data_IF_450653152112
#
_entry.id   IF_450653152112
#
_cell.length_a   1.000
_cell.length_b   1.000
_cell.length_c   1.000
_cell.angle_alpha   90.00
_cell.angle_beta   90.00
_cell.angle_gamma   90.00
#
_symmetry.space_group_name_H-M   'P 1'
#
loop_
_entity.id
_entity.type
_entity.pdbx_description
1 polymer ?
#
# COMPACT_ATOMS: atom_id res chain seq x y z
N UNK A 1 -14.48 23.20 -22.09
CA UNK A 1 -13.69 23.13 -21.64
C UNK A 1 -12.58 21.44 -21.72
N UNK A 2 -11.50 21.80 -21.74
CA UNK A 2 -11.08 21.00 -22.17
C UNK A 2 -10.91 19.35 -20.86
N UNK A 3 -11.38 17.99 -21.90
CA UNK A 3 -11.34 16.69 -21.13
C UNK A 3 -10.07 16.89 -19.81
N UNK A 4 -10.21 16.35 -18.77
CA UNK A 4 -8.76 16.47 -17.70
C UNK A 4 -9.01 15.06 -17.41
N UNK A 5 -7.94 14.02 -17.23
CA UNK A 5 -7.80 12.71 -16.65
C UNK A 5 -7.05 13.11 -15.52
N UNK A 6 -7.99 12.38 -14.83
CA UNK A 6 -7.73 12.07 -13.12
C UNK A 6 -7.07 10.79 -12.38
N UNK A 7 -5.82 10.32 -12.33
CA UNK A 7 -4.87 9.40 -11.64
C UNK A 7 -4.90 9.29 -10.45
N UNK A 8 -5.81 8.63 -9.60
CA UNK A 8 -6.57 8.51 -8.82
C UNK A 8 -5.96 7.50 -7.82
N UNK A 9 -5.49 7.11 -6.79
CA UNK A 9 -5.46 6.55 -5.88
C UNK A 9 -6.87 5.58 -5.30
N UNK A 10 -7.17 4.26 -5.12
CA UNK A 10 -7.95 4.13 -4.42
C UNK A 10 -7.82 3.53 -2.98
N UNK A 11 -6.70 3.76 -2.35
CA UNK A 11 -5.88 3.01 -1.09
C UNK A 11 -6.15 1.64 -1.28
N UNK A 12 -5.70 0.97 -0.01
CA UNK A 12 -6.00 -0.67 0.10
C UNK A 12 -7.04 -1.21 -0.30
N UNK A 13 -8.59 -0.51 -0.38
CA UNK A 13 -9.44 -0.77 -1.27
C UNK A 13 -10.87 -1.36 0.07
N UNK A 14 -10.85 0.00 0.61
CA UNK A 14 -11.85 0.37 1.90
C UNK A 14 -12.38 1.60 1.61
N UNK A 15 -13.24 2.65 1.65
CA UNK A 15 -13.97 3.52 0.91
C UNK A 15 -13.43 4.28 1.63
N UNK A 16 -13.32 4.62 3.30
CA UNK A 16 -12.83 5.16 4.40
C UNK A 16 -11.32 5.39 4.21
N UNK A 17 -10.64 4.67 4.00
CA UNK A 17 -9.33 5.09 3.63
C UNK A 17 -9.04 5.86 2.34
N UNK A 18 -10.10 6.42 1.57
CA UNK A 18 -10.11 6.79 0.35
C UNK A 18 -9.44 8.38 0.65
N UNK A 19 -8.59 9.17 -0.02
CA UNK A 19 -8.63 10.76 0.08
C UNK A 19 -10.00 11.17 0.33
N UNK A 20 -10.30 12.56 0.88
CA UNK A 20 -11.13 13.48 0.54
C UNK A 20 -11.55 13.91 -1.06
N UNK A 21 -9.80 14.25 -1.47
CA UNK A 21 -9.48 14.37 -2.93
C UNK A 21 -10.51 13.42 -4.27
N UNK A 22 -9.80 11.94 -3.75
CA UNK A 22 -10.64 10.39 -4.38
C UNK A 22 -11.78 10.86 -4.21
N UNK A 23 -12.89 10.98 -3.31
CA UNK A 23 -13.79 10.74 -3.09
C UNK A 23 -14.63 11.92 -3.95
N UNK A 24 -14.26 13.42 -4.43
CA UNK A 24 -14.79 14.26 -4.76
C UNK A 24 -15.05 14.19 -6.32
N UNK A 25 -13.50 13.43 -6.64
CA UNK A 25 -13.61 13.46 -8.30
C UNK A 25 -14.37 12.07 -8.66
N UNK A 26 -14.70 10.58 -7.90
CA UNK A 26 -15.07 9.99 -8.09
C UNK A 26 -17.00 10.39 -8.04
N UNK A 27 -17.13 11.57 -7.31
CA UNK A 27 -18.96 11.84 -7.55
C UNK A 27 -19.08 12.69 -8.24
N UNK A 28 -17.76 13.00 -9.06
CA UNK A 28 -18.28 14.42 -10.31
C UNK A 28 -17.54 13.38 -11.27
N UNK A 29 -17.15 12.01 -11.40
CA UNK A 29 -16.50 11.31 -12.56
C UNK A 29 -17.27 11.10 -13.98
N UNK A 30 -17.35 10.89 -15.20
CA UNK A 30 -18.01 10.64 -16.18
C UNK A 30 -17.69 9.61 -16.70
N UNK A 31 -16.27 9.43 -16.68
CA UNK A 31 -15.68 7.89 -16.94
C UNK A 31 -14.50 7.44 -15.95
N UNK A 32 -15.16 6.07 -15.52
CA UNK A 32 -13.97 5.40 -14.26
C UNK A 32 -13.48 4.64 -15.45
N UNK A 33 -12.15 4.31 -15.52
CA UNK A 33 -11.23 3.16 -16.08
C UNK A 33 -10.57 2.84 -14.49
N UNK A 34 -10.67 1.85 -13.87
CA UNK A 34 -10.38 1.20 -12.39
C UNK A 34 -9.65 -0.31 -12.72
N UNK A 35 -8.66 -0.25 -11.80
CA UNK A 35 -8.06 -1.79 -11.43
C UNK A 35 -8.94 -2.84 -11.42
N UNK A 36 -9.16 -4.12 -11.61
CA UNK A 36 -9.46 -4.75 -10.99
C UNK A 36 -9.85 -5.27 -9.34
N UNK A 37 -8.45 -4.75 -8.74
CA UNK A 37 -8.46 -4.97 -7.07
C UNK A 37 -9.23 -4.24 -6.64
N UNK A 38 -10.04 -2.72 -6.94
CA UNK A 38 -10.81 -2.02 -6.56
C UNK A 38 -12.55 -2.42 -6.41
N UNK A 39 -12.61 -2.45 -5.14
CA UNK A 39 -14.27 -3.55 -4.78
C UNK A 39 -15.49 -2.34 -5.04
N UNK A 40 -16.40 -2.62 -5.18
CA UNK A 40 -17.41 -2.32 -5.68
C UNK A 40 -18.20 -1.26 -4.85
N UNK A 41 -17.79 -1.14 -3.44
CA UNK A 41 -17.68 -0.34 -2.43
C UNK A 41 -17.49 1.14 -2.61
N UNK A 42 -16.38 0.98 -3.31
CA UNK A 42 -15.81 2.63 -4.12
C UNK A 42 -16.29 2.74 -5.15
N UNK A 43 -16.78 2.19 -6.42
CA UNK A 43 -16.85 2.18 -7.45
C UNK A 43 -18.53 2.74 -7.33
N UNK A 44 -19.20 2.58 -6.42
CA UNK A 44 -20.84 3.21 -5.79
C UNK A 44 -20.86 3.98 -5.54
N UNK A 45 -19.17 4.95 -5.36
CA UNK A 45 -19.16 6.68 -5.26
C UNK A 45 -19.36 7.29 -6.23
N UNK A 46 -19.76 6.28 -7.58
CA UNK A 46 -19.53 7.62 -8.33
C UNK A 46 -21.14 7.15 -9.33
N UNK A 47 -21.33 8.91 -9.97
CA UNK A 47 -22.68 8.77 -10.56
C UNK A 47 -22.56 7.65 -11.34
N UNK A 48 -24.53 7.34 -11.49
CA UNK A 48 -25.20 6.41 -11.93
C UNK A 48 -25.00 6.30 -13.34
N UNK A 49 -24.98 7.55 -13.77
CA UNK A 49 -24.77 7.76 -15.37
C UNK A 49 -23.09 7.68 -15.75
N UNK A 50 -22.23 7.73 -14.83
CA UNK A 50 -20.48 7.60 -15.23
C UNK A 50 -20.88 5.85 -16.04
N UNK A 51 -19.59 6.13 -16.57
CA UNK A 51 -19.42 4.57 -17.50
C UNK A 51 -17.97 4.30 -17.01
N UNK A 52 -18.36 3.22 -15.92
CA UNK A 52 -17.32 2.28 -15.41
C UNK A 52 -16.71 1.67 -15.95
N UNK A 53 -15.34 1.22 -16.21
CA UNK A 53 -14.80 0.63 -17.44
C UNK A 53 -13.88 -0.67 -16.21
N UNK A 54 -13.66 -1.85 -16.38
CA UNK A 54 -12.91 -2.57 -15.70
C UNK A 54 -11.52 -2.70 -16.84
N UNK A 55 -10.58 -2.45 -16.19
CA UNK A 55 -9.16 -2.36 -17.31
C UNK A 55 -8.23 -3.17 -16.55
N UNK A 56 -8.07 -3.65 -15.32
CA UNK A 56 -7.61 -4.53 -14.15
C UNK A 56 -6.87 -6.11 -15.23
N UNK A 57 -5.97 -6.20 -14.95
CA UNK A 57 -5.89 -8.04 -14.99
C UNK A 57 -5.61 -8.85 -13.80
N UNK A 58 -6.59 -9.64 -13.98
CA UNK A 58 -6.52 -10.74 -12.76
C UNK A 58 -5.66 -11.94 -13.47
N UNK A 59 -4.74 -12.39 -12.54
CA UNK A 59 -3.49 -13.61 -12.86
C UNK A 59 -4.47 -14.58 -12.96
N UNK A 60 -4.22 -15.39 -14.58
CA UNK A 60 -4.58 -15.86 -15.54
C UNK A 60 -5.86 -15.71 -16.11
N UNK A 61 -6.37 -14.56 -16.13
CA UNK A 61 -7.43 -14.56 -17.08
C UNK A 61 -6.89 -12.98 -18.29
N UNK A 62 -7.34 -12.90 -19.62
CA UNK A 62 -7.19 -11.94 -20.40
C UNK A 62 -7.55 -11.17 -20.11
N UNK A 63 -6.20 -10.24 -19.73
CA UNK A 63 -6.65 -8.56 -19.15
C UNK A 63 -6.53 -7.47 -20.61
N UNK A 64 -6.73 -6.12 -20.49
CA UNK A 64 -5.78 -5.41 -21.46
C UNK A 64 -4.98 -5.17 -21.45
N UNK A 65 -3.85 -5.11 -22.23
CA UNK A 65 -2.21 -4.57 -22.07
C UNK A 65 -2.38 -2.98 -21.83
N UNK A 66 -0.93 -3.28 -21.26
CA UNK A 66 -1.05 -1.21 -20.88
C UNK A 66 -1.21 -0.57 -22.36
N UNK A 67 -0.29 -0.76 -23.26
CA UNK A 67 -0.96 -0.03 -24.05
C UNK A 67 -2.40 0.04 -24.74
N UNK A 68 -3.06 -1.32 -24.13
CA UNK A 68 -4.68 -0.95 -24.60
C UNK A 68 -5.25 -0.12 -23.49
N UNK A 69 -5.15 0.22 -22.20
CA UNK A 69 -5.28 0.84 -21.08
C UNK A 69 -4.87 2.53 -21.33
N UNK A 70 -3.81 3.05 -22.04
CA UNK A 70 -3.21 3.94 -22.18
C UNK A 70 -4.09 4.55 -23.52
N UNK A 71 -4.58 3.78 -24.55
CA UNK A 71 -4.91 4.14 -25.68
C UNK A 71 -6.27 4.56 -25.24
N UNK A 72 -7.17 3.75 -24.24
CA UNK A 72 -8.45 4.15 -23.63
C UNK A 72 -8.55 5.66 -22.78
N UNK A 73 -7.48 4.99 -22.05
CA UNK A 73 -7.54 7.01 -21.31
C UNK A 73 -7.69 8.23 -22.25
N UNK A 74 -6.48 8.08 -23.11
CA UNK A 74 -6.36 9.00 -24.38
C UNK A 74 -7.89 9.32 -25.17
N UNK A 75 -8.05 8.42 -25.25
CA UNK A 75 -9.42 8.34 -26.50
C UNK A 75 -10.63 8.70 -25.79
N UNK A 76 -11.20 8.39 -24.53
CA UNK A 76 -11.40 8.91 -23.80
C UNK A 76 -11.67 10.33 -23.39
N UNK A 77 -10.44 10.95 -23.40
CA UNK A 77 -9.98 12.82 -23.36
C UNK A 77 -10.45 13.40 -24.60
N UNK A 78 -10.09 12.52 -25.85
CA UNK A 78 -9.73 13.44 -26.95
C UNK A 78 -11.47 12.94 -27.35
N UNK A 79 -12.19 11.89 -27.97
CA UNK A 79 -12.92 11.44 -28.32
C UNK A 79 -14.54 11.88 -27.85
N UNK A 80 -14.42 11.76 -26.70
CA UNK A 80 -15.71 11.59 -26.19
C UNK A 80 -15.84 13.04 -24.88
N UNK A 81 -17.11 13.49 -25.31
CA UNK A 81 -18.03 14.73 -24.34
C UNK A 81 -17.21 14.48 -23.02
N UNK A 82 -16.93 13.63 -22.12
CA UNK A 82 -16.44 13.69 -20.82
C UNK A 82 -15.57 14.86 -20.83
N UNK A 83 -15.60 15.28 -19.71
CA UNK A 83 -14.53 16.59 -19.07
C UNK A 83 -13.80 15.84 -17.91
N UNK A 84 -14.58 14.90 -17.46
CA UNK A 84 -13.84 14.37 -15.59
C UNK A 84 -13.91 12.88 -16.13
N UNK A 85 -12.09 12.74 -16.41
CA UNK A 85 -12.02 10.96 -16.66
C UNK A 85 -11.46 11.07 -15.55
N UNK A 86 -11.70 9.69 -14.56
CA UNK A 86 -11.16 8.88 -13.36
C UNK A 86 -10.01 7.96 -13.80
N UNK A 87 -8.55 7.43 -13.72
CA UNK A 87 -7.88 6.59 -13.80
C UNK A 87 -7.97 6.13 -11.95
N UNK A 88 -8.63 5.32 -11.76
CA UNK A 88 -8.41 4.38 -10.84
C UNK A 88 -7.80 3.69 -10.43
N UNK A 89 -6.80 3.71 -9.46
CA UNK A 89 -5.68 2.57 -9.09
C UNK A 89 -5.63 2.40 -7.81
N UNK A 90 -5.34 0.74 -8.02
CA UNK A 90 -5.30 0.22 -6.53
C UNK A 90 -4.05 0.56 -5.45
N UNK A 91 -3.97 0.88 -4.37
CA UNK A 91 -2.99 1.69 -3.62
C UNK A 91 -2.73 2.91 -4.14
N UNK A 92 -1.71 3.66 -4.12
CA UNK A 92 -0.72 4.72 -4.45
C UNK A 92 -0.31 4.43 -5.98
N UNK A 93 -0.71 5.55 -7.05
CA UNK A 93 -0.77 5.39 -8.22
C UNK A 93 1.13 5.37 -8.59
N UNK A 94 1.92 6.25 -7.61
CA UNK A 94 3.17 6.11 -7.86
C UNK A 94 3.94 5.29 -7.24
N UNK A 95 3.30 3.99 -6.56
CA UNK A 95 3.76 2.78 -6.02
C UNK A 95 3.50 1.69 -6.53
N UNK A 96 4.67 1.18 -7.57
CA UNK A 96 4.37 -0.09 -8.64
C UNK A 96 2.89 0.07 -9.30
N UNK A 97 2.67 1.42 -9.74
CA UNK A 97 0.92 1.25 -10.13
C UNK A 97 1.53 1.74 -12.12
N UNK A 98 2.50 1.25 -12.09
CA UNK A 98 3.08 1.77 -13.67
C UNK A 98 2.40 3.10 -13.96
N UNK A 99 2.55 3.84 -13.09
CA UNK A 99 2.11 5.52 -13.57
C UNK A 99 2.86 6.42 -14.82
N UNK A 100 4.55 5.89 -14.48
CA UNK A 100 5.29 6.35 -15.60
C UNK A 100 4.44 5.91 -16.87
N UNK A 101 4.50 5.00 -17.48
CA UNK A 101 3.58 4.91 -18.44
C UNK A 101 2.19 5.33 -19.16
N UNK A 102 1.22 5.55 -18.16
CA UNK A 102 0.17 6.30 -18.11
C UNK A 102 0.32 7.68 -18.55
N UNK A 103 1.26 8.30 -17.65
CA UNK A 103 1.43 10.00 -18.26
C UNK A 103 2.73 9.83 -19.54
N UNK A 104 3.43 8.95 -20.07
CA UNK A 104 3.74 9.22 -20.89
C UNK A 104 2.83 9.33 -22.10
N UNK A 105 1.88 8.03 -22.41
CA UNK A 105 0.68 8.20 -23.36
C UNK A 105 0.25 9.89 -22.70
N UNK A 106 -0.43 10.32 -21.66
CA UNK A 106 -0.92 11.09 -21.81
C UNK A 106 -0.12 12.48 -22.43
N UNK A 107 0.55 13.04 -22.02
CA UNK A 107 1.40 13.88 -22.37
C UNK A 107 2.03 13.66 -23.96
N UNK A 108 2.39 12.27 -24.70
CA UNK A 108 2.53 12.57 -25.82
C UNK A 108 1.09 12.86 -26.44
N UNK A 109 -0.32 12.66 -25.90
CA UNK A 109 -1.23 12.97 -26.53
C UNK A 109 -1.75 14.43 -26.15
N UNK A 110 -1.22 15.37 -25.79
CA UNK A 110 -1.38 16.46 -25.01
C UNK A 110 -2.70 16.88 -24.27
N UNK A 111 -2.55 15.64 -23.43
CA UNK A 111 -3.81 15.73 -22.32
C UNK A 111 -3.50 16.18 -21.39
N UNK A 112 -4.49 16.99 -20.73
CA UNK A 112 -4.35 17.56 -19.17
C UNK A 112 -4.33 16.51 -18.21
N UNK A 113 -3.68 16.68 -17.17
CA UNK A 113 -3.95 15.60 -16.35
C UNK A 113 -3.31 16.03 -14.40
N UNK A 114 -4.20 15.21 -13.96
CA UNK A 114 -3.69 15.27 -12.62
C UNK A 114 -3.88 13.41 -11.58
N UNK A 115 -2.15 13.84 -10.81
CA UNK A 115 -2.22 13.24 -10.05
C UNK A 115 -2.72 12.82 -8.55
N UNK A 116 -3.58 12.23 -8.35
CA UNK A 116 -4.29 11.78 -6.70
C UNK A 116 -4.10 11.13 -6.07
N UNK A 117 -2.81 11.28 -4.83
CA UNK A 117 -2.41 10.36 -4.08
C UNK A 117 -3.63 9.10 -2.87
N UNK A 118 -3.20 7.92 -2.98
CA UNK A 118 -3.61 7.03 -2.40
C UNK A 118 -2.60 6.72 -0.80
N UNK A 119 -3.63 5.98 -0.17
CA UNK A 119 -3.16 5.04 1.12
C UNK A 119 -2.31 4.18 0.13
N UNK A 120 -0.76 4.01 0.20
CA UNK A 120 -0.22 2.50 -0.03
C UNK A 120 -0.94 1.64 0.65
N UNK A 121 0.17 0.37 -0.14
CA UNK A 121 -0.49 -0.54 0.74
C UNK A 121 0.40 -1.30 1.80
N UNK A 122 1.66 -0.68 1.57
CA UNK A 122 2.62 -1.01 2.69
C UNK A 122 1.99 -0.26 4.58
N UNK A 123 1.37 0.93 4.05
CA UNK A 123 0.83 2.28 5.31
C UNK A 123 -0.27 1.17 5.71
N UNK A 124 -1.07 0.67 4.52
CA UNK A 124 -2.08 0.36 5.32
C UNK A 124 -1.83 -1.22 6.07
N UNK A 125 -1.02 -1.88 5.57
CA UNK A 125 -0.43 -3.47 6.18
C UNK A 125 0.31 -3.30 7.22
N UNK A 126 1.12 -1.91 7.21
CA UNK A 126 1.23 -1.18 9.03
C UNK A 126 0.51 -1.26 9.83
N UNK A 127 -0.45 -0.74 9.14
CA UNK A 127 -1.68 -0.21 10.56
C UNK A 127 -2.38 -1.55 10.69
N UNK A 128 -2.34 -2.28 9.87
CA UNK A 128 -3.17 -3.81 10.31
C UNK A 128 -2.28 -4.35 10.96
N UNK A 129 -1.18 -4.71 11.05
CA UNK A 129 -0.41 -4.93 11.60
C UNK A 129 0.36 -4.78 12.92
N UNK A 130 -0.46 -3.37 13.45
CA UNK A 130 -0.11 -2.58 14.13
C UNK A 130 1.72 -2.33 14.82
N UNK A 131 2.53 -2.68 13.53
CA UNK A 131 3.48 -2.08 12.92
C UNK A 131 4.25 -0.80 12.57
N UNK A 132 5.28 -0.36 13.12
CA UNK A 132 5.72 0.91 12.42
C UNK A 132 6.55 0.54 11.46
N UNK A 133 6.81 1.16 10.10
CA UNK A 133 7.66 1.25 8.84
C UNK A 133 8.95 1.86 9.59
N UNK A 134 8.90 2.71 10.42
CA UNK A 134 10.04 3.43 10.93
C UNK A 134 10.21 3.08 12.34
N UNK A 135 11.70 2.97 12.76
CA UNK A 135 11.70 3.05 14.60
C UNK A 135 13.29 3.84 14.81
N UNK A 136 13.53 4.62 15.53
CA UNK A 136 14.50 5.27 15.96
C UNK A 136 15.08 3.98 16.51
N UNK A 137 15.04 3.30 16.96
CA UNK A 137 15.59 2.29 17.94
C UNK A 137 15.67 1.15 16.99
N UNK A 138 14.93 0.99 16.09
CA UNK A 138 15.47 -0.23 15.55
C UNK A 138 15.61 -0.29 13.51
N UNK A 139 14.89 0.74 13.35
CA UNK A 139 15.06 0.79 11.86
C UNK A 139 14.80 2.73 11.33
N UNK A 140 16.05 2.56 10.86
CA UNK A 140 16.38 4.24 10.63
C UNK A 140 16.05 4.58 8.90
N UNK A 141 15.57 3.35 8.23
CA UNK A 141 15.20 3.35 6.33
C UNK A 141 13.88 2.45 6.29
N UNK A 142 13.22 2.93 5.37
CA UNK A 142 12.22 1.95 4.88
C UNK A 142 12.91 1.89 2.92
N UNK A 143 13.11 0.81 2.93
CA UNK A 143 12.81 0.09 1.44
C UNK A 143 11.70 -0.43 1.17
N UNK A 144 11.53 0.38 -0.38
CA UNK A 144 9.90 -0.35 -0.75
C UNK A 144 10.14 -1.63 -1.89
N UNK A 145 9.96 -2.67 -2.00
CA UNK A 145 11.12 -3.21 -3.32
C UNK A 145 9.31 -4.23 -3.21
N UNK A 146 9.71 -4.51 -5.04
CA UNK A 146 8.71 -5.19 -5.25
C UNK A 146 9.43 -6.85 -5.58
N UNK A 147 8.77 -8.23 -5.17
CA UNK A 147 8.88 -9.53 -5.46
C UNK A 147 8.89 -9.97 -6.95
N UNK A 148 8.57 -8.96 -8.00
CA UNK A 148 8.42 -9.18 -9.49
C UNK A 148 9.65 -8.33 -10.16
N UNK A 149 10.32 -8.80 -10.13
CA UNK A 149 11.31 -8.04 -11.05
C UNK A 149 11.58 -7.96 -12.36
N UNK A 150 10.95 -6.94 -13.04
CA UNK A 150 10.60 -6.88 -14.86
C UNK A 150 12.47 -7.17 -15.30
N UNK A 151 13.63 -7.04 -14.86
CA UNK A 151 14.55 -6.69 -14.90
C UNK A 151 16.07 -7.71 -14.69
N UNK A 152 15.51 -8.55 -14.11
CA UNK A 152 16.22 -10.34 -13.85
C UNK A 152 17.56 -9.48 -12.99
N UNK A 153 17.51 -8.41 -11.93
CA UNK A 153 18.36 -8.26 -11.06
C UNK A 153 18.19 -9.12 -10.08
N UNK A 154 19.10 -9.83 -9.11
CA UNK A 154 19.25 -10.40 -7.96
C UNK A 154 18.53 -9.80 -6.87
N UNK A 155 17.15 -10.09 -6.47
CA UNK A 155 16.28 -9.44 -5.11
C UNK A 155 17.69 -9.37 -4.04
N UNK A 156 18.68 -9.92 -3.96
CA UNK A 156 19.36 -10.11 -2.83
C UNK A 156 20.38 -8.71 -2.80
N UNK A 157 20.52 -7.95 -4.33
CA UNK A 157 21.22 -6.77 -4.56
C UNK A 157 20.41 -5.58 -3.96
N UNK A 158 18.96 -5.82 -4.15
CA UNK A 158 18.00 -4.63 -3.42
C UNK A 158 17.72 -4.71 -2.19
N UNK A 159 17.82 -6.10 -1.53
CA UNK A 159 18.14 -6.21 0.04
C UNK A 159 19.09 -5.99 0.73
N UNK A 160 20.30 -5.66 0.06
CA UNK A 160 21.66 -5.51 0.41
C UNK A 160 21.51 -4.47 1.59
N UNK A 161 20.95 -3.75 1.76
CA UNK A 161 20.58 -2.45 2.75
C UNK A 161 21.00 -2.84 4.06
N UNK A 162 21.32 -1.70 4.82
CA UNK A 162 21.72 -1.78 6.15
C UNK A 162 20.70 -2.44 6.97
N UNK A 163 21.38 -3.19 8.24
CA UNK A 163 20.60 -4.29 9.16
C UNK A 163 19.68 -3.44 9.84
N UNK A 164 19.48 -2.32 9.69
CA UNK A 164 18.50 -1.13 10.37
C UNK A 164 17.46 -0.99 9.71
N UNK A 165 17.53 -1.39 8.34
CA UNK A 165 16.11 -1.27 7.48
C UNK A 165 15.04 -2.11 7.53
N UNK A 166 13.64 -1.50 7.54
CA UNK A 166 12.59 -1.78 6.75
C UNK A 166 12.38 -2.34 5.82
N UNK A 167 11.94 -3.69 5.26
CA UNK A 167 11.92 -3.89 4.06
C UNK A 167 10.32 -4.09 3.79
N UNK A 168 9.36 -3.40 2.90
CA UNK A 168 8.28 -3.56 2.74
C UNK A 168 8.01 -4.34 1.54
N UNK A 169 8.07 -5.46 0.85
CA UNK A 169 7.71 -6.07 -0.19
C UNK A 169 6.57 -5.92 -0.57
N UNK A 170 6.21 -5.80 -1.96
CA UNK A 170 4.78 -5.87 -2.82
C UNK A 170 5.12 -7.08 -3.47
N UNK A 171 3.98 -7.84 -3.84
CA UNK A 171 3.72 -8.63 -4.52
C UNK A 171 4.55 -9.68 -4.45
N UNK A 172 4.52 -10.40 -3.15
CA UNK A 172 5.30 -11.53 -2.75
C UNK A 172 5.14 -12.59 -3.58
N UNK A 173 4.49 -12.90 -4.27
CA UNK A 173 3.58 -14.15 -4.75
C UNK A 173 3.32 -15.42 -3.58
N UNK A 174 2.52 -16.41 -4.25
CA UNK A 174 1.82 -17.52 -3.45
C UNK A 174 3.04 -18.30 -2.84
N UNK A 175 4.54 -18.25 -3.16
CA UNK A 175 5.64 -19.10 -3.09
C UNK A 175 6.61 -17.96 -2.64
N UNK A 176 6.87 -17.82 -1.04
CA UNK A 176 8.17 -17.40 -0.45
C UNK A 176 9.20 -17.62 -0.32
N UNK A 177 9.55 -19.13 -0.67
CA UNK A 177 10.78 -19.60 -0.27
C UNK A 177 12.08 -18.73 -1.55
N UNK A 178 11.83 -18.43 -2.70
CA UNK A 178 12.48 -17.63 -3.19
C UNK A 178 12.87 -16.35 -2.75
N UNK A 179 11.74 -15.34 -2.19
CA UNK A 179 12.17 -14.13 -1.06
C UNK A 179 13.02 -14.65 -0.25
N UNK A 180 12.69 -16.08 0.56
CA UNK A 180 13.44 -15.89 1.70
C UNK A 180 14.88 -16.05 1.24
N UNK A 181 15.16 -16.76 0.19
CA UNK A 181 16.55 -17.34 -0.47
C UNK A 181 16.87 -15.91 -0.45
N UNK A 182 16.34 -14.84 -1.39
CA UNK A 182 16.87 -13.38 -1.69
C UNK A 182 17.58 -12.84 -0.54
N UNK A 183 17.14 -12.85 0.38
CA UNK A 183 17.17 -11.95 2.04
C UNK A 183 18.13 -13.08 2.41
N UNK A 184 18.10 -14.30 2.58
CA UNK A 184 19.20 -14.59 3.51
C UNK A 184 20.65 -14.42 2.10
N UNK A 185 20.69 -14.62 0.95
CA UNK A 185 21.73 -13.75 0.14
C UNK A 185 21.77 -12.13 0.29
N UNK A 186 21.65 -11.76 0.67
CA UNK A 186 21.36 -10.64 1.31
C UNK A 186 22.11 -10.25 2.19
N UNK A 187 22.30 -11.37 3.44
CA UNK A 187 22.56 -11.42 4.80
C UNK A 187 21.91 -11.52 5.61
N UNK A 188 20.32 -11.56 5.54
CA UNK A 188 19.71 -11.68 6.65
C UNK A 188 19.75 -12.84 6.96
N UNK A 189 19.10 -13.31 8.41
CA UNK A 189 19.56 -14.58 9.43
C UNK A 189 17.66 -14.44 9.19
N UNK A 190 17.88 -16.25 9.36
CA UNK A 190 16.67 -17.00 9.22
C UNK A 190 15.59 -16.91 10.01
N UNK A 191 16.56 -16.10 11.47
CA UNK A 191 15.35 -15.79 12.78
C UNK A 191 15.35 -14.07 12.51
N UNK A 192 15.24 -13.57 11.27
CA UNK A 192 14.83 -12.32 11.33
C UNK A 192 13.89 -12.40 11.23
N UNK A 193 12.50 -11.40 12.07
CA UNK A 193 11.19 -11.27 12.25
C UNK A 193 10.71 -10.67 10.69
N UNK A 194 9.52 -10.89 10.45
CA UNK A 194 8.23 -10.63 9.48
C UNK A 194 7.06 -10.57 9.66
N UNK A 195 6.48 -9.59 9.10
CA UNK A 195 4.74 -9.87 9.31
C UNK A 195 3.91 -9.98 7.70
N UNK A 196 3.48 -10.71 6.94
CA UNK A 196 2.71 -10.88 5.78
C UNK A 196 1.16 -10.25 6.60
N UNK A 197 0.81 -9.43 5.59
CA UNK A 197 -0.48 -8.89 5.92
C UNK A 197 -1.52 -8.61 4.53
N UNK A 198 -2.01 -9.68 4.40
CA UNK A 198 -3.04 -10.12 3.61
C UNK A 198 -4.52 -9.30 3.58
N UNK A 199 -4.68 -8.95 2.30
CA UNK A 199 -6.47 -7.83 2.60
C UNK A 199 -6.12 -6.72 3.26
N UNK A 200 -5.11 -6.03 3.60
CA UNK A 200 -5.10 -5.17 4.61
C UNK A 200 -5.98 -3.62 4.63
N UNK A 201 -6.73 -3.72 5.94
CA UNK A 201 -7.73 -2.93 5.63
C UNK A 201 -8.94 -3.37 5.24
N UNK A 202 -9.45 -4.88 4.94
CA UNK A 202 -10.43 -5.35 4.34
C UNK A 202 -11.32 -6.12 5.29
N UNK A 203 -12.45 -6.87 5.34
CA UNK A 203 -13.21 -7.48 6.21
C UNK A 203 -12.34 -8.42 6.03
N UNK A 204 -11.51 -9.47 5.00
CA UNK A 204 -11.23 -10.43 5.36
C UNK A 204 -9.40 -10.59 5.08
N UNK A 205 -9.14 -9.48 6.17
CA UNK A 205 -7.71 -8.91 6.65
C UNK A 205 -7.26 -10.00 7.27
N UNK A 206 -6.25 -10.72 7.18
CA UNK A 206 -5.46 -11.79 7.84
C UNK A 206 -4.04 -10.94 8.18
N UNK A 207 -3.12 -11.30 9.20
CA UNK A 207 -2.15 -10.84 9.75
C UNK A 207 -1.12 -12.15 10.43
N UNK A 208 0.06 -12.30 9.69
CA UNK A 208 1.15 -13.70 10.32
C UNK A 208 2.14 -12.88 10.85
N UNK A 209 2.52 -12.67 11.89
CA UNK A 209 4.13 -12.73 12.29
C UNK A 209 4.73 -14.12 12.06
N UNK A 210 6.05 -13.71 11.59
CA UNK A 210 6.60 -14.99 11.05
C UNK A 210 8.15 -14.69 11.41
N UNK A 211 9.29 -15.70 11.94
CA UNK A 211 10.58 -15.33 11.35
C UNK A 211 10.53 -15.49 9.49
N UNK A 212 11.70 -15.40 8.95
CA UNK A 212 12.05 -15.87 7.87
C UNK A 212 12.37 -17.58 8.01
N UNK A 213 12.49 -17.90 9.00
CA UNK A 213 12.63 -19.42 8.88
C UNK A 213 10.91 -19.86 8.44
N UNK A 214 10.05 -19.76 9.33
CA UNK A 214 8.88 -20.15 9.61
C UNK A 214 7.93 -19.38 7.95
N UNK A 215 8.45 -18.44 7.47
CA UNK A 215 7.72 -17.89 6.31
C UNK A 215 8.50 -18.31 4.88
N UNK A 216 9.81 -19.22 5.08
CA UNK A 216 9.75 -20.83 4.16
C UNK A 216 8.99 -21.27 3.71
N UNK A 217 8.33 -21.81 4.37
CA UNK A 217 7.17 -23.12 4.18
C UNK A 217 6.06 -22.82 4.53
N UNK A 218 5.91 -21.18 4.84
CA UNK A 218 4.30 -20.64 5.05
C UNK A 218 3.45 -20.78 3.32
N UNK A 219 2.25 -21.46 3.73
CA UNK A 219 1.20 -21.51 2.36
C UNK A 219 0.17 -21.46 3.18
N UNK A 220 -1.00 -20.89 1.81
CA UNK A 220 -2.33 -20.16 2.20
C UNK A 220 -2.62 -18.90 2.61
N UNK A 221 -1.74 -18.17 2.30
CA UNK A 221 -1.83 -16.71 2.58
C UNK A 221 -2.44 -16.15 0.98
N UNK A 222 -3.70 -15.74 1.35
CA UNK A 222 -4.54 -15.04 0.00
C UNK A 222 -3.94 -13.60 -0.33
N UNK A 223 -3.43 -13.40 -1.63
CA UNK A 223 -3.31 -12.26 -2.46
C UNK A 223 -4.89 -11.18 -2.52
N UNK A 224 -4.52 -10.34 -2.32
CA UNK A 224 -3.08 -9.20 -2.24
C UNK A 224 -2.37 -9.38 -1.08
N UNK A 225 -1.00 -9.49 -0.40
CA UNK A 225 -0.52 -9.44 0.50
C UNK A 225 0.54 -8.10 0.51
N UNK A 226 1.10 -8.06 1.05
CA UNK A 226 2.42 -7.55 1.58
C UNK A 226 3.16 -8.15 2.68
N UNK A 227 4.48 -8.13 2.49
CA UNK A 227 5.53 -8.58 3.42
C UNK A 227 6.19 -7.88 3.64
N UNK A 228 6.46 -7.54 4.95
CA UNK A 228 6.83 -6.50 6.02
C UNK A 228 8.04 -7.21 6.64
N UNK A 229 9.71 -7.44 6.38
CA UNK A 229 10.49 -7.75 6.99
C UNK A 229 11.42 -6.74 8.17
N UNK A 230 11.88 -7.12 9.26
CA UNK A 230 12.94 -6.12 9.75
C UNK A 230 12.37 -6.08 11.26
N UNK A 231 13.29 -5.48 12.07
CA UNK A 231 12.94 -5.59 13.74
C UNK A 231 11.71 -4.95 14.07
N UNK A 232 11.04 -4.12 13.23
CA UNK A 232 9.84 -3.60 13.53
C UNK A 232 8.85 -4.34 14.04
N UNK A 233 8.56 -5.62 13.31
CA UNK A 233 8.24 -6.48 13.26
C UNK A 233 8.04 -7.49 14.79
N UNK A 234 9.17 -7.59 15.23
CA UNK A 234 10.17 -7.84 16.14
C UNK A 234 8.73 -8.38 17.21
N UNK A 235 8.23 -7.12 17.92
CA UNK A 235 7.28 -6.77 18.84
C UNK A 235 6.00 -7.27 19.05
N UNK A 236 5.22 -7.93 18.03
CA UNK A 236 4.12 -8.70 18.19
C UNK A 236 4.48 -10.20 17.93
N UNK A 237 5.59 -10.87 17.81
CA UNK A 237 6.07 -12.41 17.66
C UNK A 237 5.36 -12.38 18.87
N UNK A 238 5.09 -13.68 19.13
CA UNK A 238 4.48 -14.27 20.70
C UNK A 238 6.23 -14.37 21.35
N UNK A 239 5.93 -13.64 22.43
CA UNK A 239 6.98 -13.05 23.78
C UNK A 239 6.45 -14.44 25.26
N UNK A 240 7.01 -15.10 24.85
CA UNK A 240 6.94 -15.76 26.78
C UNK A 240 6.63 -14.58 27.39
N UNK A 241 5.22 -14.53 28.01
CA UNK A 241 5.17 -13.46 28.99
C UNK A 241 5.89 -13.46 30.09
N UNK A 242 6.77 -12.59 30.41
CA UNK A 242 7.20 -11.79 31.78
C UNK A 242 7.31 -10.39 31.65
N UNK A 243 7.76 -9.23 32.58
CA UNK A 243 7.87 -8.64 32.52
C UNK A 243 7.45 -7.11 32.21
N UNK A 244 6.60 -6.71 30.98
CA UNK A 244 6.62 -5.60 30.17
C UNK A 244 5.36 -4.64 31.30
N UNK A 245 4.38 -4.87 31.77
CA UNK A 245 3.30 -4.16 32.03
C UNK A 245 3.65 -3.71 33.92
N UNK A 246 4.50 -3.42 34.01
CA UNK A 246 5.12 -2.98 35.22
C UNK A 246 5.83 -1.70 35.28
N UNK A 247 6.76 -1.83 34.31
CA UNK A 247 7.45 -0.84 33.71
C UNK A 247 6.52 0.40 33.54
N UNK A 248 5.97 0.39 32.23
CA UNK A 248 4.81 1.32 31.70
C UNK A 248 4.06 2.07 32.73
N UNK A 249 3.21 1.52 33.63
CA UNK A 249 2.21 1.81 34.65
C UNK A 249 3.29 2.95 35.23
N UNK A 250 4.64 2.61 35.83
CA UNK A 250 5.41 3.26 36.75
C UNK A 250 5.32 5.10 35.57
N UNK A 251 6.08 4.53 34.94
CA UNK A 251 6.81 5.74 33.53
C UNK A 251 5.29 6.69 33.45
N UNK A 252 4.08 5.58 33.13
CA UNK A 252 2.59 6.93 33.42
C UNK A 252 1.96 7.30 33.89
N UNK A 253 2.33 6.79 35.62
CA UNK A 253 2.03 7.59 36.83
C UNK A 253 2.69 9.02 36.85
N UNK A 254 4.30 8.52 36.98
CA UNK A 254 5.48 9.93 36.82
C UNK A 254 4.70 10.84 36.30
N UNK A 255 4.41 10.86 35.01
CA UNK A 255 4.05 11.75 34.01
C UNK A 255 2.73 12.49 34.25
N UNK A 256 1.97 11.70 34.49
CA UNK A 256 0.43 12.13 35.01
C UNK A 256 0.62 13.10 36.30
N UNK A 257 1.62 12.78 37.14
CA UNK A 257 1.67 13.66 38.32
C UNK A 257 2.60 14.54 38.26
N UNK A 258 3.13 15.03 37.31
CA UNK A 258 4.43 16.13 36.80
C UNK A 258 3.23 17.18 35.70
N UNK A 259 2.57 17.11 34.94
CA UNK A 259 1.61 17.61 34.46
C UNK A 259 0.18 18.69 35.39
N UNK A 260 0.13 18.79 36.52
CA UNK A 260 -0.24 19.70 36.97
C UNK A 260 -0.10 20.98 36.25
N UNK A 261 -0.66 21.53 34.95
CA UNK A 261 -0.64 22.99 34.96
C UNK A 261 -1.48 23.39 36.24
N UNK A 262 -1.27 24.98 36.90
CA UNK A 262 -2.02 25.75 37.58
C UNK A 262 -2.88 26.27 36.96
N UNK A 263 -4.61 25.84 37.13
CA UNK A 263 -5.42 26.42 37.15
C UNK A 263 -5.55 27.92 36.97
N UNK A 264 -4.80 29.20 36.89
CA UNK A 264 -5.14 30.35 37.11
C UNK A 264 -6.53 30.77 37.06
N UNK A 265 -6.99 31.04 38.81
CA UNK A 265 -7.97 31.59 38.92
C UNK A 265 -8.10 33.11 38.60
N UNK A 266 -8.05 33.22 37.63
CA UNK A 266 -8.19 35.08 37.32
C UNK A 266 -9.81 35.21 38.22
N UNK A 267 -9.32 36.07 39.25
CA UNK A 267 -10.21 36.68 39.84
C UNK A 267 -10.19 38.08 40.39
N UNK A 268 -10.75 39.08 39.93
CA UNK A 268 -10.39 40.51 40.12
C UNK A 268 -11.44 41.41 38.46
#
# INVERSE_FOLDING_TARGET
>A
MSAKVYIVGAGPGVADLLTLRAVTLLRAAQVVLHDDLVPREILDLCPASAQVINVGKRCGRRGRSQEQINALMVWHARETEAQTIVRLKSGDPAVFGRLGEELDALRRAGVEFEIVPGVTAASAAAASAKITLTDRRAASALVVVTAHNCRNESLSKILAEPASSTFALYMPGPDYSKTVQGLMEAGHALTTPCAVVSNAGRKNEEVRYLTLHELKSAHGIPAPAILIVGEVTAQNLPRRHEDTLSKISSEARDLYHHERFPIHSDQG
#
